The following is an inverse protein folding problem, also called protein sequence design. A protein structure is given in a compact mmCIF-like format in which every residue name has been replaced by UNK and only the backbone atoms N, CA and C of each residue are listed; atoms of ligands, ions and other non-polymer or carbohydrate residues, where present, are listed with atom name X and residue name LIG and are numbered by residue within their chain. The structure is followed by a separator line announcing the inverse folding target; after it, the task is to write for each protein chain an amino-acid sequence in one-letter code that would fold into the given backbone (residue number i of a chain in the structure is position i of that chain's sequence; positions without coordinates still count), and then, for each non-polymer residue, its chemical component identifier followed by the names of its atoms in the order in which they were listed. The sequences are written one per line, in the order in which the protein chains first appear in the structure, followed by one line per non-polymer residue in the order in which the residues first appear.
data_IF_446665099305
#
_entry.id   IF_446665099305
#
_cell.length_a   1.000
_cell.length_b   1.000
_cell.length_c   1.000
_cell.angle_alpha   90.00
_cell.angle_beta   90.00
_cell.angle_gamma   90.00
#
_symmetry.space_group_name_H-M   'P 1'
#
loop_
_entity.id
_entity.type
_entity.pdbx_description
1 polymer ?
#
# COMPACT_ATOMS: atom_id res chain seq x y z
N UNK A 1 32.73 -15.53 -34.48
CA UNK A 1 32.42 -13.81 -33.78
C UNK A 1 30.89 -13.65 -33.97
N UNK A 2 30.26 -14.22 -32.89
CA UNK A 2 29.01 -13.74 -32.72
C UNK A 2 28.80 -12.95 -31.66
N UNK A 3 27.57 -11.60 -32.08
CA UNK A 3 27.62 -10.78 -31.35
C UNK A 3 26.37 -11.17 -30.70
N UNK A 4 26.41 -11.03 -29.20
CA UNK A 4 25.19 -10.99 -28.97
C UNK A 4 24.77 -10.24 -28.64
N UNK A 5 23.45 -9.83 -28.93
CA UNK A 5 22.31 -8.76 -28.86
C UNK A 5 21.73 -8.91 -27.41
N UNK A 6 21.81 -8.14 -26.88
CA UNK A 6 21.33 -7.60 -25.31
C UNK A 6 19.90 -7.97 -25.94
N UNK A 7 18.83 -8.50 -24.48
CA UNK A 7 17.28 -7.95 -24.84
C UNK A 7 17.52 -6.86 -24.18
N UNK A 8 16.23 -6.03 -25.78
CA UNK A 8 15.81 -5.04 -25.16
C UNK A 8 15.29 -4.95 -23.68
N UNK A 9 15.61 -3.96 -23.05
CA UNK A 9 15.31 -3.08 -21.64
C UNK A 9 13.82 -2.69 -22.24
N UNK A 10 12.55 -3.09 -22.66
CA UNK A 10 11.73 -2.54 -23.08
C UNK A 10 10.12 -3.37 -22.58
N UNK A 11 10.23 -3.36 -21.31
CA UNK A 11 8.73 -3.22 -20.80
C UNK A 11 8.47 -2.28 -19.46
N UNK A 12 8.40 -1.14 -19.91
CA UNK A 12 7.59 -0.15 -19.24
C UNK A 12 6.32 -1.48 -18.32
N UNK A 13 6.31 -1.20 -17.53
CA UNK A 13 5.08 -1.70 -16.58
C UNK A 13 3.87 -1.47 -17.25
N UNK A 14 2.67 -2.11 -17.74
CA UNK A 14 1.92 -2.61 -18.88
C UNK A 14 0.56 -2.44 -17.29
N UNK A 15 0.81 -1.20 -16.59
CA UNK A 15 -0.49 -1.41 -15.66
C UNK A 15 -1.46 -0.59 -16.51
N UNK A 16 -2.40 -1.78 -16.64
CA UNK A 16 -3.11 -1.15 -17.48
C UNK A 16 -4.22 -0.38 -16.92
N UNK A 17 -4.08 0.34 -16.41
CA UNK A 17 -4.67 1.51 -15.39
C UNK A 17 -4.98 3.00 -15.69
N UNK A 18 -6.17 3.45 -15.28
CA UNK A 18 -6.46 4.63 -15.25
C UNK A 18 -5.78 5.56 -14.05
N UNK A 19 -5.85 5.77 -13.58
CA UNK A 19 -5.90 5.80 -11.89
C UNK A 19 -4.50 6.34 -11.90
N UNK A 20 -4.08 7.76 -11.48
CA UNK A 20 -2.61 8.44 -11.41
C UNK A 20 -2.31 7.78 -10.26
N UNK A 21 -1.23 7.60 -9.88
CA UNK A 21 -0.34 7.68 -8.69
C UNK A 21 0.04 8.52 -7.86
N UNK A 22 0.20 9.93 -8.81
CA UNK A 22 0.44 10.52 -8.57
C UNK A 22 2.38 10.85 -8.17
N UNK A 23 3.23 9.97 -8.58
CA UNK A 23 4.75 9.93 -8.86
C UNK A 23 4.78 8.92 -10.09
N UNK A 24 6.25 9.42 -10.29
CA UNK A 24 6.63 8.75 -12.14
C UNK A 24 5.76 8.80 -13.44
N UNK A 25 4.83 9.39 -13.35
CA UNK A 25 3.91 9.43 -14.36
C UNK A 25 3.20 8.87 -14.48
N UNK A 26 3.50 7.12 -13.40
CA UNK A 26 2.74 6.05 -13.38
C UNK A 26 0.95 5.77 -13.14
N UNK A 27 0.56 5.11 -13.17
CA UNK A 27 -0.82 4.69 -13.62
C UNK A 27 -1.47 3.25 -12.70
N UNK A 28 -2.19 3.17 -12.18
CA UNK A 28 -2.85 1.95 -11.67
C UNK A 28 -4.19 1.54 -12.11
N UNK A 29 -4.18 0.17 -11.75
CA UNK A 29 -5.91 -0.31 -11.77
C UNK A 29 -6.46 -0.18 -10.52
N UNK A 30 -7.92 -0.31 -10.72
CA UNK A 30 -8.59 -1.07 -9.15
C UNK A 30 -8.18 -2.48 -8.95
N UNK A 31 -7.75 -2.31 -7.73
CA UNK A 31 -7.09 -3.91 -7.13
C UNK A 31 -6.01 -3.84 -7.17
N UNK A 32 -5.35 -3.01 -7.90
CA UNK A 32 -3.83 -2.94 -7.61
C UNK A 32 -3.14 -3.81 -6.30
N UNK A 33 -2.06 -3.91 -5.63
CA UNK A 33 -1.46 -4.04 -4.44
C UNK A 33 -0.32 -3.86 -4.64
N UNK A 34 0.72 -2.83 -4.22
CA UNK A 34 1.79 -2.35 -4.22
C UNK A 34 2.48 -1.99 -2.95
N UNK A 35 3.50 -3.00 -3.36
CA UNK A 35 4.37 -2.51 -1.96
C UNK A 35 5.78 -1.44 -2.43
N UNK A 36 6.11 -0.70 -1.16
CA UNK A 36 6.83 0.57 -0.94
C UNK A 36 8.08 0.25 -0.13
N UNK A 37 8.98 -0.41 -0.30
CA UNK A 37 10.23 -0.40 0.33
C UNK A 37 10.88 0.60 0.25
N UNK A 38 10.89 1.83 1.50
CA UNK A 38 11.62 2.60 1.70
C UNK A 38 13.07 2.79 2.53
N UNK A 39 13.59 3.75 2.81
CA UNK A 39 14.85 4.53 3.91
C UNK A 39 14.37 6.06 4.40
N UNK A 40 14.09 5.98 5.85
CA UNK A 40 13.16 6.71 6.74
C UNK A 40 12.37 8.25 5.93
N UNK A 41 11.90 9.23 6.64
CA UNK A 41 10.78 9.97 6.27
C UNK A 41 10.84 10.38 4.72
N UNK A 42 12.02 10.88 4.25
CA UNK A 42 12.26 11.51 2.57
C UNK A 42 11.71 10.21 2.35
N UNK A 43 11.90 9.43 1.83
CA UNK A 43 12.17 8.55 0.87
C UNK A 43 10.34 7.93 0.64
N UNK A 44 9.68 7.98 2.21
CA UNK A 44 8.37 7.59 2.37
C UNK A 44 7.69 8.42 1.72
N UNK A 45 7.44 9.91 1.77
CA UNK A 45 6.89 10.93 1.44
C UNK A 45 7.34 11.29 0.49
N UNK A 46 8.27 10.48 -0.45
CA UNK A 46 8.56 11.25 -1.66
C UNK A 46 7.07 9.60 -2.86
N UNK A 47 6.51 9.24 -2.27
CA UNK A 47 5.76 8.31 -2.78
C UNK A 47 4.47 8.24 -2.33
N UNK A 48 4.35 8.19 -0.71
CA UNK A 48 3.12 8.21 0.09
C UNK A 48 2.40 9.64 -0.54
N UNK A 49 3.11 10.74 0.15
CA UNK A 49 2.73 12.00 -0.26
C UNK A 49 1.91 12.40 -1.31
N UNK A 50 2.56 12.06 -2.55
CA UNK A 50 1.70 12.44 -3.97
C UNK A 50 0.47 11.44 -4.08
N UNK A 51 0.88 9.98 -3.68
CA UNK A 51 -0.15 9.07 -3.92
C UNK A 51 -1.53 9.63 -3.27
N UNK A 52 -1.40 10.36 -2.00
CA UNK A 52 -3.01 10.17 -1.17
C UNK A 52 -3.00 12.14 -1.84
N UNK A 53 -2.53 12.73 -2.10
CA UNK A 53 -2.87 14.09 -2.54
C UNK A 53 -3.32 13.94 -4.00
N UNK A 54 -2.39 13.28 -4.67
CA UNK A 54 -3.07 12.90 -5.95
C UNK A 54 -4.83 12.42 -5.87
N UNK A 55 -5.08 11.66 -4.93
CA UNK A 55 -6.33 11.11 -4.80
C UNK A 55 -7.20 11.86 -4.02
N UNK A 56 -6.62 12.82 -3.27
CA UNK A 56 -7.61 14.06 -3.10
C UNK A 56 -7.52 15.12 -3.74
N UNK A 57 -7.32 15.12 -4.59
CA UNK A 57 -7.73 16.15 -6.02
C UNK A 57 -8.48 15.62 -6.95
N UNK A 58 -8.36 13.81 -7.03
CA UNK A 58 -9.11 13.05 -7.97
C UNK A 58 -10.97 13.02 -7.35
N UNK A 59 -10.85 13.48 -6.37
CA UNK A 59 -12.27 13.27 -5.38
C UNK A 59 -12.10 11.89 -4.57
N UNK A 60 -11.21 10.50 -4.78
CA UNK A 60 -10.96 9.79 -3.86
C UNK A 60 -11.14 9.83 -2.48
N UNK A 61 -11.35 8.71 -1.70
CA UNK A 61 -11.69 8.55 -0.46
C UNK A 61 -9.72 7.98 -0.27
N UNK A 62 -9.13 8.53 0.62
CA UNK A 62 -8.03 8.40 1.14
C UNK A 62 -7.68 7.72 2.66
N UNK A 63 -7.58 6.36 2.62
CA UNK A 63 -7.82 5.96 4.18
C UNK A 63 -6.04 5.61 4.37
N UNK A 64 -5.23 6.10 5.23
CA UNK A 64 -3.93 5.86 5.60
C UNK A 64 -3.73 4.88 7.23
N UNK A 65 -3.63 4.05 7.61
CA UNK A 65 -3.03 2.66 9.03
C UNK A 65 -1.54 3.33 8.73
N UNK A 66 -1.26 3.93 9.93
CA UNK A 66 -0.47 4.54 10.47
C UNK A 66 0.07 5.13 11.99
N UNK A 67 0.94 4.84 12.63
CA UNK A 67 1.07 5.12 13.54
C UNK A 67 0.83 6.80 13.72
N UNK A 68 0.42 7.48 14.96
CA UNK A 68 0.07 8.78 14.89
C UNK A 68 1.00 9.94 14.70
N UNK A 69 2.16 9.34 14.86
CA UNK A 69 3.21 10.43 14.59
C UNK A 69 3.09 10.58 13.17
N UNK A 70 3.04 9.47 12.89
CA UNK A 70 3.61 9.16 11.14
C UNK A 70 2.38 10.17 10.17
N UNK A 71 1.10 9.97 10.78
CA UNK A 71 -0.43 10.26 10.26
C UNK A 71 -0.29 12.18 10.30
N UNK A 72 0.06 12.47 11.37
CA UNK A 72 1.00 13.84 11.57
C UNK A 72 1.53 14.47 10.72
N UNK A 73 2.67 13.43 10.25
CA UNK A 73 3.79 14.34 9.10
C UNK A 73 3.49 14.47 7.98
N UNK A 74 2.12 13.09 7.64
CA UNK A 74 1.47 13.45 6.03
C UNK A 74 0.88 14.79 6.13
N UNK A 75 0.23 14.80 7.14
CA UNK A 75 -0.57 16.51 7.41
C UNK A 75 -0.07 17.15 7.02
N UNK A 76 0.88 17.37 7.76
CA UNK A 76 1.95 18.47 7.41
C UNK A 76 2.57 18.95 5.88
N UNK A 77 2.73 17.80 5.83
CA UNK A 77 3.27 17.13 4.12
C UNK A 77 2.37 17.71 3.22
N UNK A 78 0.99 17.15 3.49
CA UNK A 78 0.01 17.79 2.26
C UNK A 78 -0.06 19.57 2.60
N UNK A 79 -0.19 19.78 4.00
CA UNK A 79 -0.51 21.63 3.99
C UNK A 79 0.92 22.28 3.41
N UNK A 80 1.99 21.64 3.39
CA UNK A 80 3.19 22.78 2.71
C UNK A 80 2.90 22.52 1.63
N UNK A 81 2.32 21.56 1.11
CA UNK A 81 1.83 21.41 -0.78
C UNK A 81 0.63 21.81 -1.03
N UNK A 82 -0.45 22.89 0.01
CA UNK A 82 -1.45 23.50 -0.43
C UNK A 82 -2.63 22.42 -0.96
N UNK A 83 -2.49 21.32 0.39
CA UNK A 83 -3.70 20.40 0.54
C UNK A 83 -4.17 20.91 2.15
N UNK A 84 -5.23 21.21 2.02
CA UNK A 84 -6.04 21.43 3.37
C UNK A 84 -6.35 19.68 4.15
N UNK A 85 -5.47 19.28 4.94
CA UNK A 85 -5.52 18.11 5.25
C UNK A 85 -6.87 18.07 6.58
N UNK A 86 -6.86 19.10 7.25
CA UNK A 86 -7.96 19.82 8.16
C UNK A 86 -9.41 19.07 7.52
N UNK A 87 -9.70 20.30 6.71
CA UNK A 87 -10.64 19.71 5.69
C UNK A 87 -10.99 18.46 5.51
N UNK A 88 -10.34 18.20 4.72
CA UNK A 88 -10.24 16.79 3.69
C UNK A 88 -10.61 15.56 5.03
N UNK A 89 -10.11 16.05 6.14
CA UNK A 89 -10.82 15.10 7.65
C UNK A 89 -11.99 15.29 7.85
N UNK A 90 -12.42 16.54 8.34
CA UNK A 90 -13.57 17.03 8.31
C UNK A 90 -14.61 16.43 7.42
N UNK A 91 -14.28 16.37 6.02
CA UNK A 91 -15.19 16.02 5.31
C UNK A 91 -15.26 14.39 4.82
N UNK A 92 -14.57 13.60 6.30
CA UNK A 92 -14.07 12.13 5.21
C UNK A 92 -12.91 11.90 4.23
N UNK A 93 -12.62 12.40 3.77
CA UNK A 93 -11.74 12.20 2.50
C UNK A 93 -10.80 11.74 3.27
N UNK A 94 -10.13 12.45 3.88
CA UNK A 94 -8.62 11.59 4.52
C UNK A 94 -8.91 11.09 5.79
N UNK A 95 -8.87 9.85 6.20
CA UNK A 95 -9.24 9.13 7.28
C UNK A 95 -7.51 8.43 7.40
N UNK A 96 -7.27 9.36 8.81
CA UNK A 96 -5.86 8.57 9.31
C UNK A 96 -6.65 7.49 10.83
N UNK A 97 -6.11 6.21 10.48
CA UNK A 97 -6.45 4.94 10.98
C UNK A 97 -4.95 4.97 12.20
N UNK A 98 -5.07 5.40 13.54
CA UNK A 98 -3.56 4.03 14.34
C UNK A 98 -4.08 3.18 14.26
N UNK A 99 -4.32 2.28 13.73
CA UNK A 99 -3.63 1.60 13.69
C UNK A 99 -4.49 0.59 14.90
N UNK A 100 -4.14 -1.21 14.82
CA UNK A 100 -5.06 -2.21 15.41
C UNK A 100 -4.30 -3.18 16.40
N UNK A 101 -4.50 -2.91 17.70
CA UNK A 101 -3.84 -3.37 19.07
C UNK A 101 -4.39 -5.15 18.50
N UNK A 102 -5.45 -5.57 18.36
CA UNK A 102 -5.74 -7.31 18.05
C UNK A 102 -5.34 -7.62 16.93
N UNK A 103 -5.85 -9.04 16.26
CA UNK A 103 -5.89 -9.89 15.70
C UNK A 103 -7.14 -9.55 15.21
N UNK A 104 -8.47 -9.65 16.25
CA UNK A 104 -9.69 -9.16 16.11
C UNK A 104 -10.29 -8.15 15.16
N UNK A 105 -9.15 -7.10 15.46
CA UNK A 105 -9.34 -5.63 14.87
C UNK A 105 -8.67 -5.89 13.55
N UNK A 106 -7.89 -6.56 13.26
CA UNK A 106 -7.46 -6.82 12.21
C UNK A 106 -8.48 -7.39 11.03
N UNK A 107 -9.05 -8.58 11.87
CA UNK A 107 -10.27 -9.21 10.77
C UNK A 107 -11.05 -7.77 11.18
N UNK A 108 -11.93 -7.02 11.63
CA UNK A 108 -12.87 -6.05 11.72
C UNK A 108 -12.27 -4.77 10.62
N UNK A 109 -11.02 -4.91 10.04
CA UNK A 109 -10.55 -4.05 9.03
C UNK A 109 -10.95 -4.24 7.78
N UNK A 110 -10.99 -5.58 7.43
CA UNK A 110 -11.71 -6.15 6.17
C UNK A 110 -12.97 -5.77 6.04
N UNK A 111 -14.00 -5.75 7.38
CA UNK A 111 -15.12 -5.05 7.11
C UNK A 111 -15.50 -3.82 6.77
N UNK A 112 -14.34 -3.16 7.09
CA UNK A 112 -14.55 -1.81 7.13
C UNK A 112 -13.62 -0.68 6.27
N UNK A 113 -12.64 -1.67 4.84
CA UNK A 113 -12.92 -1.99 4.00
C UNK A 113 -13.92 -2.04 2.99
N UNK A 114 -14.79 -3.31 2.85
CA UNK A 114 -15.94 -3.22 2.58
C UNK A 114 -16.72 -1.99 3.02
N UNK A 115 -17.09 -1.95 3.96
CA UNK A 115 -17.67 -0.66 4.53
C UNK A 115 -17.55 0.79 3.60
N UNK A 116 -16.23 1.10 3.82
CA UNK A 116 -15.82 2.46 2.93
C UNK A 116 -15.51 2.26 1.07
N UNK A 117 -15.89 0.59 0.58
CA UNK A 117 -16.06 0.87 -0.41
C UNK A 117 -17.24 1.03 -0.75
N UNK A 118 -18.16 0.34 0.10
CA UNK A 118 -19.78 0.44 -0.21
C UNK A 118 -20.06 2.48 0.06
N UNK A 119 -19.77 2.89 0.65
CA UNK A 119 -20.01 4.24 1.68
C UNK A 119 -19.88 4.69 0.41
N UNK A 120 -18.51 5.04 -0.64
CA UNK A 120 -18.20 5.68 -1.42
C UNK A 120 -18.86 5.58 -2.78
N UNK A 121 -19.69 4.72 -3.13
CA UNK A 121 -20.38 4.57 -4.52
C UNK A 121 -19.70 4.80 -5.68
N UNK A 122 -19.88 5.68 -6.02
CA UNK A 122 -18.83 5.39 -7.41
C UNK A 122 -17.59 6.33 -7.13
N UNK A 123 -17.15 6.37 -6.30
CA UNK A 123 -15.73 7.25 -5.73
C UNK A 123 -14.93 5.75 -5.36
N UNK A 124 -13.72 6.20 -5.66
CA UNK A 124 -12.51 5.05 -5.22
C UNK A 124 -12.13 5.30 -3.98
N UNK A 125 -11.18 4.28 -3.18
CA UNK A 125 -11.14 4.43 -2.32
C UNK A 125 -8.82 3.88 -2.44
N UNK A 126 -8.48 4.79 -2.52
CA UNK A 126 -6.90 5.15 -2.27
C UNK A 126 -6.78 4.25 -0.42
N UNK A 127 -5.94 3.25 -0.62
CA UNK A 127 -5.58 2.21 0.95
C UNK A 127 -4.31 2.46 1.10
N UNK A 128 -3.45 2.91 2.34
CA UNK A 128 -1.99 2.60 2.59
C UNK A 128 -2.28 2.49 3.69
N UNK A 129 -1.38 1.36 4.20
CA UNK A 129 -0.71 0.50 5.48
C UNK A 129 0.52 0.72 5.34
N UNK A 130 1.03 1.73 6.56
CA UNK A 130 2.01 1.31 7.00
C UNK A 130 2.42 0.60 8.15
N UNK A 131 3.31 -0.94 7.24
CA UNK A 131 3.55 -2.12 8.20
C UNK A 131 3.76 -2.09 9.43
N UNK A 132 4.65 -0.85 9.46
CA UNK A 132 5.25 -0.51 11.03
C UNK A 132 4.48 -0.55 12.29
N UNK A 133 3.63 0.27 11.78
CA UNK A 133 2.59 0.08 13.21
C UNK A 133 2.50 -1.42 13.92
N UNK A 134 2.50 -1.95 13.68
CA UNK A 134 2.15 -3.43 13.45
C UNK A 134 3.51 -4.04 15.03
N UNK A 135 4.21 -3.56 15.13
CA UNK A 135 5.88 -4.15 15.57
C UNK A 135 5.10 -3.07 17.11
N UNK A 136 4.57 -1.99 17.30
CA UNK A 136 4.03 -1.13 18.37
C UNK A 136 2.85 -1.38 18.89
N UNK A 137 2.11 -2.59 18.58
CA UNK A 137 0.99 -3.75 19.40
C UNK A 137 1.11 -4.91 19.14
N UNK A 138 0.15 -6.00 19.36
CA UNK A 138 -0.01 -7.06 20.24
C UNK A 138 -0.29 -8.06 18.34
N UNK A 139 0.06 -7.39 17.63
CA UNK A 139 0.29 -8.22 16.17
C UNK A 139 1.38 -8.75 15.94
N UNK A 140 1.34 -10.14 15.57
CA UNK A 140 2.63 -10.33 14.69
C UNK A 140 2.98 -9.87 13.23
N UNK A 141 3.96 -10.05 13.32
CA UNK A 141 4.77 -10.05 11.74
C UNK A 141 3.73 -11.25 11.16
N UNK A 142 3.65 -12.17 11.50
CA UNK A 142 2.53 -12.98 10.59
C UNK A 142 1.42 -12.74 10.45
N UNK A 143 1.02 -12.56 11.15
CA UNK A 143 -0.65 -11.85 11.38
C UNK A 143 -0.64 -11.11 10.41
N UNK A 144 0.68 -10.01 10.16
CA UNK A 144 0.09 -8.87 8.90
C UNK A 144 0.44 -9.62 7.97
N UNK A 145 1.39 -10.51 7.62
CA UNK A 145 1.62 -11.14 6.02
C UNK A 145 0.64 -11.82 5.95
N UNK A 146 -0.39 -12.61 6.55
CA UNK A 146 -2.06 -12.96 6.14
C UNK A 146 -3.10 -12.24 5.69
N UNK A 147 -2.60 -10.85 6.32
CA UNK A 147 -3.14 -9.99 5.73
C UNK A 147 -2.89 -9.37 4.45
N UNK A 148 -1.74 -9.31 4.36
CA UNK A 148 -1.36 -8.97 2.64
C UNK A 148 -1.91 -9.90 1.70
N UNK A 149 -1.35 -11.16 2.19
CA UNK A 149 -2.48 -11.74 1.46
C UNK A 149 -3.21 -12.09 1.24
N UNK A 150 -4.27 -12.12 2.47
CA UNK A 150 -5.66 -11.86 1.99
C UNK A 150 -6.35 -10.97 1.47
N UNK A 151 -5.52 -9.71 1.63
CA UNK A 151 -6.13 -8.71 0.35
C UNK A 151 -5.75 -8.85 -0.93
N UNK A 152 -4.56 -9.25 -1.09
CA UNK A 152 -4.25 -9.50 -2.86
C UNK A 152 -5.24 -10.74 -2.89
N UNK A 153 -5.84 -11.90 -2.08
CA UNK A 153 -6.56 -13.21 -2.50
C UNK A 153 -8.31 -11.69 -3.05
N UNK A 154 -8.73 -11.13 -2.55
CA UNK A 154 -9.77 -10.21 -2.44
C UNK A 154 -9.34 -8.85 -3.33
N UNK A 155 -8.57 -8.29 -3.87
CA UNK A 155 -7.57 -7.47 -4.50
C UNK A 155 -9.04 -6.97 -5.59
N UNK A 156 -9.24 -7.73 -6.40
CA UNK A 156 -9.93 -7.62 -7.36
C UNK A 156 -11.51 -7.33 -7.54
N UNK A 157 -11.81 -7.80 -6.51
CA UNK A 157 -13.23 -7.80 -5.99
C UNK A 157 -13.80 -6.27 -5.16
N UNK A 158 -12.73 -5.93 -4.09
CA UNK A 158 -12.62 -4.93 -3.59
C UNK A 158 -11.84 -3.21 -4.66
N UNK A 159 -13.23 -2.18 -4.90
CA UNK A 159 -12.71 -1.19 -5.56
C UNK A 159 -11.80 -0.22 -4.74
N UNK A 160 -10.72 -0.62 -4.82
CA UNK A 160 -9.62 -0.08 -3.87
C UNK A 160 -8.16 0.18 -4.58
N UNK A 161 -7.35 0.88 -3.98
CA UNK A 161 -5.75 0.43 -4.36
C UNK A 161 -4.94 0.61 -3.60
N UNK A 162 -4.10 -0.26 -3.17
CA UNK A 162 -3.60 -0.58 -1.99
C UNK A 162 -2.13 0.39 -2.26
N UNK A 163 -1.53 0.72 -1.46
CA UNK A 163 -0.25 0.97 -0.95
C UNK A 163 0.26 0.90 -0.13
N UNK A 164 1.12 -0.74 0.45
CA UNK A 164 1.64 -0.90 1.78
C UNK A 164 2.74 -0.98 1.71
N UNK A 165 3.22 -0.14 3.06
CA UNK A 165 4.74 0.44 2.84
C UNK A 165 5.37 -0.43 3.90
N UNK A 166 6.78 -0.18 3.75
CA UNK A 166 7.75 -1.08 4.78
C UNK A 166 8.99 -0.43 4.52
N UNK A 167 9.25 0.05 6.09
CA UNK A 167 10.70 0.58 6.19
C UNK A 167 12.05 -0.43 6.31
N UNK A 168 12.90 -0.45 5.31
CA UNK A 168 13.68 -1.09 5.40
C UNK A 168 14.99 -1.08 6.66
N UNK A 169 14.47 -0.16 7.86
CA UNK A 169 15.14 0.26 8.84
C UNK A 169 14.50 -0.31 10.25
N UNK A 170 13.29 -1.13 9.93
CA UNK A 170 12.57 -1.83 10.83
C UNK A 170 12.43 -2.80 10.89
N UNK A 171 12.29 -3.67 9.56
CA UNK A 171 11.60 -4.55 9.48
C UNK A 171 13.16 -5.81 9.13
N UNK A 172 13.55 -6.85 9.61
CA UNK A 172 14.36 -7.84 8.85
C UNK A 172 13.93 -8.30 7.92
N UNK A 173 15.52 -8.72 7.51
CA UNK A 173 15.60 -9.32 5.59
C UNK A 173 14.10 -10.37 5.53
N UNK A 174 13.99 -11.29 6.40
CA UNK A 174 13.26 -11.93 6.44
C UNK A 174 11.65 -11.79 5.65
N UNK A 175 11.10 -10.48 6.71
CA UNK A 175 10.17 -9.99 6.90
C UNK A 175 9.91 -9.04 5.55
N UNK A 176 10.80 -8.80 5.30
CA UNK A 176 10.93 -8.40 3.50
C UNK A 176 10.72 -8.80 2.61
N UNK A 177 11.25 -10.31 2.58
CA UNK A 177 10.96 -11.16 0.77
C UNK A 177 9.36 -11.82 1.51
N UNK A 178 9.19 -11.87 2.81
CA UNK A 178 7.80 -12.11 2.71
C UNK A 178 6.31 -10.83 2.53
N UNK A 179 6.99 -10.27 2.66
CA UNK A 179 6.42 -9.42 2.07
C UNK A 179 6.21 -8.73 0.47
N UNK A 180 7.24 -9.12 -0.16
CA UNK A 180 7.64 -9.31 -1.44
C UNK A 180 6.59 -10.50 -2.37
N UNK A 181 6.46 -11.18 -1.21
CA UNK A 181 5.93 -12.60 -1.91
C UNK A 181 4.64 -12.15 -2.14
N UNK A 182 3.89 -11.73 -1.56
CA UNK A 182 2.56 -11.00 -1.49
C UNK A 182 1.75 -9.91 -1.69
N UNK A 183 3.08 -9.37 -3.12
CA UNK A 183 2.58 -7.96 -3.54
C UNK A 183 2.94 -8.35 -5.30
N UNK A 184 2.16 -8.22 -5.94
CA UNK A 184 2.28 -8.14 -7.69
C UNK A 184 2.88 -7.09 -8.00
N UNK A 185 3.06 -6.02 -7.39
CA UNK A 185 4.11 -5.12 -7.62
C UNK A 185 4.96 -4.30 -6.76
N UNK A 186 5.88 -3.71 -6.93
CA UNK A 186 6.42 -2.80 -6.49
C UNK A 186 7.15 -1.35 -6.90
N UNK A 187 7.48 -0.87 -5.86
CA UNK A 187 8.02 0.74 -5.90
C UNK A 187 9.89 0.76 -6.32
N UNK A 188 9.70 1.06 -7.22
CA UNK A 188 11.30 0.95 -7.45
C UNK A 188 11.84 2.60 -7.37
N UNK A 189 12.07 3.26 -7.07
CA UNK A 189 11.98 4.91 -7.17
C UNK A 189 11.29 5.21 -7.00
N UNK A 190 11.15 6.02 -8.35
CA UNK A 190 9.78 7.07 -8.96
C UNK A 190 8.76 6.05 -9.55
N UNK A 191 9.02 4.64 -9.95
CA UNK A 191 8.51 3.71 -10.74
C UNK A 191 7.92 2.52 -10.26
N UNK A 192 6.20 1.88 -10.73
CA UNK A 192 6.02 0.52 -10.56
C UNK A 192 6.51 -0.13 -11.16
N UNK A 193 6.61 -1.12 -10.63
CA UNK A 193 7.50 -2.70 -11.63
C UNK A 193 6.70 -3.90 -11.37
N UNK A 194 6.24 -4.84 -12.21
CA UNK A 194 5.42 -6.37 -11.90
C UNK A 194 6.90 -6.69 -10.36
N UNK A 195 6.50 -7.06 -9.83
CA UNK A 195 7.42 -8.12 -8.87
C UNK A 195 7.12 -9.83 -9.48
N UNK A 196 8.71 -9.90 -9.77
CA UNK A 196 8.68 -11.95 -10.24
C UNK A 196 8.84 -12.38 -8.86
N UNK A 197 8.63 -11.99 -7.62
CA UNK A 197 8.84 -12.95 -6.19
C UNK A 197 7.49 -13.43 -5.89
N UNK A 198 6.70 -12.57 -6.52
CA UNK A 198 5.00 -12.66 -6.20
C UNK A 198 4.12 -13.95 -6.57
N UNK A 199 3.72 -14.86 -5.17
CA UNK A 199 3.26 -15.93 -5.18
C UNK A 199 1.66 -15.88 -4.93
N UNK A 200 1.00 -17.02 -5.12
CA UNK A 200 -0.49 -16.85 -4.93
C UNK A 200 -0.74 -17.17 -3.56
N UNK A 201 -1.97 -15.87 -3.27
CA UNK A 201 -2.27 -15.84 -1.89
C UNK A 201 -2.59 -17.60 -1.01
N UNK A 202 -2.88 -18.32 -1.82
CA UNK A 202 -2.85 -19.71 -1.52
C UNK A 202 -1.61 -20.22 -0.67
N UNK A 203 -0.03 -19.87 -1.61
CA UNK A 203 0.81 -20.77 -1.45
C UNK A 203 1.42 -20.02 0.07
N UNK A 204 1.60 -18.76 -0.04
CA UNK A 204 1.76 -18.13 1.40
C UNK A 204 1.22 -18.17 2.35
N UNK A 205 -0.25 -18.40 2.16
CA UNK A 205 -1.01 -19.10 3.80
C UNK A 205 -0.89 -20.43 3.87
N UNK A 206 -0.60 -21.28 3.27
CA UNK A 206 -0.03 -22.56 3.53
C UNK A 206 0.99 -22.72 4.43
N UNK A 207 1.77 -22.05 3.79
CA UNK A 207 3.82 -21.96 4.83
C UNK A 207 3.29 -21.25 5.81
N UNK A 208 2.73 -19.95 6.32
CA UNK A 208 2.25 -19.68 7.71
C UNK A 208 1.46 -20.06 8.61
N UNK A 209 0.55 -21.30 7.92
CA UNK A 209 -0.03 -22.32 8.62
C UNK A 209 1.15 -23.34 9.07
N UNK A 210 2.34 -23.67 7.80
CA UNK A 210 2.81 -24.95 8.90
C UNK A 210 3.69 -25.03 9.77
N UNK A 211 4.08 -23.69 9.90
CA UNK A 211 5.19 -23.16 10.97
C UNK A 211 4.76 -23.14 12.57
N UNK A 212 3.12 -23.45 12.09
CA UNK A 212 2.96 -23.62 13.85
C UNK A 212 2.41 -25.24 14.78
#
# INVERSE_FOLDING_TARGET
MTMHTSPDATSQSDLDGSIPLGFGGVKAAVGDHIAHFFRGGAQRFSVLGPYIKTGLQEGDRCVFISQPKVGAALCEWLSERGVDAADAREADRLILDPGRDTAEDMRRLADRIDASVQETGDAFVRWSGDGGWCLDCNITVDEMLRWEALYDEHSSDWRLLALCQFDLTVFESDVIMDALRTHPYCVMGDVVVPNPFHESPDAVRNELTSEM
#
